data_IF_269011553413
#
_entry.id   IF_269011553413
#
_cell.length_a   1.000
_cell.length_b   1.000
_cell.length_c   1.000
_cell.angle_alpha   90.00
_cell.angle_beta   90.00
_cell.angle_gamma   90.00
#
_symmetry.space_group_name_H-M   'P 1'
#
loop_
_entity.id
_entity.type
_entity.pdbx_description
1 polymer ?
#
# COMPACT_ATOMS: atom_id res chain seq x y z
N UNK A 1 -25.74 -28.70 29.16
CA UNK A 1 -24.68 -27.98 29.77
C UNK A 1 -24.56 -26.54 28.99
N UNK A 2 -24.72 -25.54 29.84
CA UNK A 2 -24.38 -24.48 29.68
C UNK A 2 -22.94 -24.30 29.44
N UNK A 3 -22.28 -24.06 28.11
CA UNK A 3 -20.72 -23.56 28.23
C UNK A 3 -20.58 -22.38 28.97
N UNK A 4 -20.16 -21.62 30.10
CA UNK A 4 -19.73 -20.34 30.44
C UNK A 4 -19.24 -19.69 29.11
N UNK A 5 -19.55 -18.26 28.90
CA UNK A 5 -19.41 -17.63 27.78
C UNK A 5 -17.81 -17.50 27.96
N UNK A 6 -16.40 -17.10 27.08
CA UNK A 6 -15.49 -17.25 27.47
C UNK A 6 -15.40 -15.89 27.41
N UNK A 7 -14.15 -15.25 28.36
CA UNK A 7 -14.61 -13.80 28.76
C UNK A 7 -13.92 -13.14 28.07
N UNK A 8 -14.27 -12.12 26.92
CA UNK A 8 -13.41 -11.29 26.35
C UNK A 8 -13.33 -10.26 27.06
N UNK A 9 -11.71 -9.72 27.20
CA UNK A 9 -11.35 -8.17 27.70
C UNK A 9 -11.05 -7.11 26.71
N UNK A 10 -11.00 -7.79 25.71
CA UNK A 10 -10.73 -6.14 24.88
C UNK A 10 -11.39 -7.14 23.40
N UNK A 11 -12.29 -6.82 22.71
CA UNK A 11 -12.83 -6.37 21.44
C UNK A 11 -11.74 -5.83 20.41
N UNK A 12 -11.04 -6.23 19.82
CA UNK A 12 -10.77 -5.05 18.40
C UNK A 12 -11.70 -5.80 17.03
N UNK A 13 -12.03 -4.28 16.88
CA UNK A 13 -12.65 -4.19 15.65
C UNK A 13 -11.80 -3.78 14.88
N UNK A 14 -11.27 -4.45 13.37
CA UNK A 14 -10.24 -4.21 12.40
C UNK A 14 -11.48 -3.62 10.86
N UNK A 15 -10.92 -2.84 10.72
CA UNK A 15 -11.45 -2.25 9.30
C UNK A 15 -13.00 -1.78 9.34
N UNK A 16 -13.91 -3.20 8.90
CA UNK A 16 -15.34 -2.83 9.47
C UNK A 16 -16.01 -2.78 10.53
N UNK A 17 -17.32 -2.70 10.28
CA UNK A 17 -17.70 -3.00 11.83
C UNK A 17 -18.39 -3.62 11.78
N UNK A 18 -18.55 -4.43 13.11
CA UNK A 18 -19.53 -5.45 13.55
C UNK A 18 -21.55 -4.73 13.43
N UNK A 19 -22.01 -5.92 13.58
CA UNK A 19 -23.38 -5.70 14.16
C UNK A 19 -23.44 -4.73 15.78
N UNK A 20 -24.15 -3.96 15.21
CA UNK A 20 -24.16 -3.06 16.62
C UNK A 20 -24.75 -3.98 18.22
N UNK A 21 -26.05 -4.62 17.60
CA UNK A 21 -26.35 -5.75 18.80
C UNK A 21 -25.69 -6.52 19.27
N UNK A 22 -24.62 -7.19 18.21
CA UNK A 22 -23.13 -8.44 18.82
C UNK A 22 -22.43 -7.15 19.29
N UNK A 23 -22.31 -6.09 18.73
CA UNK A 23 -21.20 -5.11 20.41
C UNK A 23 -21.22 -4.74 21.03
N UNK A 24 -22.88 -4.37 21.61
CA UNK A 24 -23.60 -4.36 22.20
C UNK A 24 -23.99 -5.31 23.83
N UNK A 25 -24.02 -6.88 23.51
CA UNK A 25 -23.91 -7.69 23.94
C UNK A 25 -22.03 -7.95 24.35
N UNK A 26 -21.28 -8.15 23.48
CA UNK A 26 -19.95 -7.61 23.91
C UNK A 26 -19.37 -6.77 25.22
N UNK A 27 -19.86 -5.46 24.67
CA UNK A 27 -20.08 -4.61 25.97
C UNK A 27 -20.25 -4.63 27.46
N UNK A 28 -21.55 -5.67 27.01
CA UNK A 28 -22.35 -6.12 28.38
C UNK A 28 -21.59 -6.97 29.27
N UNK A 29 -20.61 -8.08 28.20
CA UNK A 29 -19.75 -8.90 28.61
C UNK A 29 -18.37 -8.01 29.73
N UNK A 30 -18.71 -7.01 29.73
CA UNK A 30 -17.38 -6.04 30.35
C UNK A 30 -16.13 -5.89 29.27
N UNK A 31 -16.44 -6.16 28.23
CA UNK A 31 -15.29 -6.25 27.12
C UNK A 31 -15.03 -4.55 26.88
N UNK A 32 -13.70 -4.29 26.85
CA UNK A 32 -13.05 -3.45 26.32
C UNK A 32 -13.35 -3.15 24.48
N UNK A 33 -14.02 -2.37 23.87
CA UNK A 33 -14.31 -2.35 22.20
C UNK A 33 -13.24 -1.05 21.43
N UNK A 34 -12.18 -1.43 21.16
CA UNK A 34 -10.99 -0.96 20.23
C UNK A 34 -11.52 -0.70 19.21
N UNK A 35 -11.80 0.19 18.33
CA UNK A 35 -11.87 -0.02 17.07
C UNK A 35 -10.37 0.36 15.84
N UNK A 36 -10.27 -0.27 15.41
CA UNK A 36 -8.62 -0.12 14.27
C UNK A 36 -8.85 0.09 13.13
N UNK A 37 -8.30 1.08 12.38
CA UNK A 37 -8.44 1.62 11.11
C UNK A 37 -7.13 1.32 10.37
N UNK A 38 -6.50 0.51 9.40
CA UNK A 38 -5.90 0.04 8.49
C UNK A 38 -5.71 1.06 6.97
N UNK A 39 -6.71 1.47 6.87
CA UNK A 39 -6.86 2.40 5.96
C UNK A 39 -7.02 3.55 5.72
N UNK A 40 -6.90 4.92 4.91
CA UNK A 40 -7.35 6.14 4.76
C UNK A 40 -8.55 6.71 4.84
N UNK A 41 -9.24 6.16 5.77
CA UNK A 41 -10.71 6.80 6.04
C UNK A 41 -11.38 7.89 6.01
N UNK A 42 -10.60 9.37 6.03
CA UNK A 42 -10.51 10.20 5.70
C UNK A 42 -10.68 10.80 4.29
N UNK A 43 -9.88 9.86 3.42
CA UNK A 43 -10.16 9.82 1.80
C UNK A 43 -11.16 9.26 1.63
N UNK A 44 -11.40 8.21 1.76
CA UNK A 44 -12.69 7.07 1.74
C UNK A 44 -13.69 8.29 1.67
N UNK A 45 -14.34 8.92 2.76
CA UNK A 45 -15.13 9.06 2.97
C UNK A 45 -15.62 10.88 2.50
N UNK A 46 -14.48 11.30 1.74
CA UNK A 46 -14.22 12.50 0.81
C UNK A 46 -14.75 12.06 -0.05
N UNK A 47 -13.90 10.89 -1.05
CA UNK A 47 -13.87 10.37 -2.23
C UNK A 47 -15.50 9.98 -2.63
N UNK A 48 -15.98 8.87 -1.49
CA UNK A 48 -17.37 7.95 -1.93
C UNK A 48 -18.74 9.03 -1.89
N UNK A 49 -18.82 10.17 -1.14
CA UNK A 49 -19.92 10.73 -1.43
C UNK A 49 -19.61 11.83 -2.55
N UNK A 50 -18.65 12.28 -3.20
CA UNK A 50 -18.20 12.87 -4.25
C UNK A 50 -18.50 12.00 -5.37
N UNK A 51 -17.85 10.80 -5.68
CA UNK A 51 -17.60 10.12 -7.03
C UNK A 51 -18.32 8.68 -7.03
N UNK A 52 -18.64 8.17 -5.98
CA UNK A 52 -19.20 7.00 -5.74
C UNK A 52 -20.65 7.07 -4.95
N UNK A 53 -21.90 7.53 -5.37
CA UNK A 53 -23.13 7.88 -4.65
C UNK A 53 -23.79 6.33 -4.62
N UNK A 54 -23.50 5.37 -5.28
CA UNK A 54 -23.66 3.87 -4.92
C UNK A 54 -23.14 2.73 -4.26
N UNK A 55 -22.31 3.35 -3.53
CA UNK A 55 -21.35 3.02 -2.87
C UNK A 55 -21.50 2.90 -0.92
N UNK A 56 -22.06 1.65 -0.43
CA UNK A 56 -22.36 1.77 0.60
C UNK A 56 -21.30 1.14 1.81
N UNK A 57 -20.97 1.43 2.54
CA UNK A 57 -20.35 0.16 3.87
C UNK A 57 -20.37 0.75 5.01
N UNK A 58 -20.52 0.01 5.82
CA UNK A 58 -20.29 0.01 7.52
C UNK A 58 -18.98 0.15 8.20
N UNK A 59 -18.21 1.17 7.74
CA UNK A 59 -16.94 1.72 8.53
C UNK A 59 -17.20 2.37 9.62
N UNK A 60 -18.04 3.54 10.13
CA UNK A 60 -18.58 3.65 11.00
C UNK A 60 -20.38 3.39 11.21
N UNK A 61 -19.30 3.39 13.02
CA UNK A 61 -21.16 2.29 13.56
C UNK A 61 -20.84 2.62 14.89
N UNK A 62 -21.47 4.64 15.33
CA UNK A 62 -21.80 4.44 16.54
C UNK A 62 -22.32 3.95 17.98
N UNK A 63 -21.57 4.15 18.98
CA UNK A 63 -21.54 3.73 19.93
C UNK A 63 -21.47 1.71 20.46
N UNK A 64 -20.51 2.14 21.90
CA UNK A 64 -20.06 1.00 22.43
C UNK A 64 -18.69 1.12 21.83
N UNK A 65 -18.08 2.06 21.35
CA UNK A 65 -16.45 1.83 21.05
C UNK A 65 -15.71 2.70 22.00
N UNK A 66 -14.54 2.52 22.75
CA UNK A 66 -13.85 2.82 23.95
C UNK A 66 -12.81 3.46 23.36
N UNK A 67 -12.30 2.81 21.99
CA UNK A 67 -11.05 3.54 21.88
C UNK A 67 -10.47 3.49 19.96
N UNK A 68 -10.16 4.70 19.83
CA UNK A 68 -9.99 4.83 18.44
C UNK A 68 -8.73 4.37 17.83
N UNK A 69 -8.17 3.37 17.37
CA UNK A 69 -6.88 2.97 17.07
C UNK A 69 -6.50 3.39 15.89
N UNK A 70 -5.52 3.87 15.48
CA UNK A 70 -5.06 4.20 13.65
C UNK A 70 -3.33 3.61 13.44
N UNK A 71 -3.44 3.35 12.36
CA UNK A 71 -1.49 3.04 11.71
C UNK A 71 -0.56 4.15 11.73
N UNK A 72 0.73 4.40 12.15
CA UNK A 72 1.80 5.24 12.25
C UNK A 72 1.12 6.45 11.24
N UNK A 73 1.07 6.12 9.74
CA UNK A 73 0.78 6.79 8.87
C UNK A 73 -0.42 7.65 8.49
N UNK A 74 -1.35 7.35 9.45
CA UNK A 74 -3.14 8.19 9.33
C UNK A 74 -3.29 8.57 10.81
N UNK A 75 -2.05 9.11 11.87
CA UNK A 75 -2.12 9.89 12.76
C UNK A 75 -3.01 11.26 12.68
N UNK A 76 -2.90 11.71 11.83
CA UNK A 76 -3.72 12.88 11.45
C UNK A 76 -5.08 12.61 11.28
N UNK A 77 -5.96 11.25 10.97
CA UNK A 77 -6.84 10.74 10.95
C UNK A 77 -7.34 10.53 12.23
N UNK A 78 -6.78 10.49 13.41
CA UNK A 78 -7.04 9.92 15.08
C UNK A 78 -8.72 10.85 15.24
N UNK A 79 -8.50 11.91 15.51
CA UNK A 79 -9.43 13.05 15.77
C UNK A 79 -10.73 12.43 15.01
N UNK A 80 -10.76 12.89 13.67
CA UNK A 80 -11.60 12.57 12.70
C UNK A 80 -12.18 11.14 12.73
N UNK A 81 -11.56 10.33 13.12
CA UNK A 81 -12.08 9.20 13.24
C UNK A 81 -12.99 8.70 14.51
N UNK A 82 -12.62 9.63 15.89
CA UNK A 82 -13.12 9.63 17.25
C UNK A 82 -14.11 10.19 17.12
N UNK A 83 -14.20 11.22 16.10
CA UNK A 83 -15.84 12.05 16.18
C UNK A 83 -16.62 11.53 15.65
N UNK A 84 -15.99 11.20 14.65
CA UNK A 84 -17.36 9.82 13.74
C UNK A 84 -17.93 9.10 14.29
N UNK A 85 -17.12 8.48 15.50
CA UNK A 85 -17.50 7.34 15.91
C UNK A 85 -17.91 7.65 17.65
N UNK A 86 -17.99 8.73 18.00
CA UNK A 86 -18.64 9.89 19.17
C UNK A 86 -17.60 9.44 20.16
N UNK A 87 -16.34 9.25 20.19
CA UNK A 87 -15.17 8.69 21.00
C UNK A 87 -14.86 9.90 21.56
N UNK A 88 -14.46 10.06 22.85
CA UNK A 88 -13.55 11.44 23.56
C UNK A 88 -12.42 11.71 22.72
N UNK A 89 -11.74 12.58 22.50
CA UNK A 89 -10.53 12.90 21.73
C UNK A 89 -9.81 12.91 23.26
N UNK A 90 -9.21 12.02 23.14
CA UNK A 90 -8.09 12.07 24.32
C UNK A 90 -6.65 11.24 24.00
N UNK A 91 -5.57 11.21 24.63
CA UNK A 91 -4.88 10.27 24.72
C UNK A 91 -5.25 8.92 25.05
N UNK A 92 -6.05 9.06 26.04
CA UNK A 92 -6.35 7.68 26.86
C UNK A 92 -7.30 6.87 25.34
N UNK A 93 -8.07 7.52 24.33
CA UNK A 93 -8.94 6.76 23.71
C UNK A 93 -8.92 7.00 22.62
N UNK A 94 -7.53 7.79 21.84
CA UNK A 94 -6.62 7.30 21.06
C UNK A 94 -5.54 7.14 20.78
N UNK A 95 -5.23 6.41 19.88
CA UNK A 95 -3.77 5.30 19.96
C UNK A 95 -3.38 5.28 18.53
N UNK A 96 -1.92 4.98 18.52
CA UNK A 96 -1.25 4.96 17.08
C UNK A 96 -1.11 3.11 17.55
N UNK A 97 -1.26 2.63 16.74
CA UNK A 97 -0.89 1.10 16.64
C UNK A 97 0.16 0.64 15.57
N UNK A 98 1.01 0.17 15.78
CA UNK A 98 2.09 -0.50 15.61
C UNK A 98 2.19 -0.79 14.15
N UNK A 99 2.42 -0.52 13.13
CA UNK A 99 1.76 -1.50 11.53
C UNK A 99 2.87 -2.38 12.00
N UNK A 100 2.19 -3.54 11.39
CA UNK A 100 3.07 -4.90 10.95
C UNK A 100 2.83 -5.88 9.84
N UNK A 101 3.98 -6.08 9.76
CA UNK A 101 3.81 -7.10 8.14
C UNK A 101 5.10 -8.23 8.56
N UNK A 102 4.67 -8.62 7.96
CA UNK A 102 5.80 -10.33 7.32
C UNK A 102 5.73 -11.48 6.36
N UNK A 103 6.66 -11.48 5.81
CA UNK A 103 6.69 -12.05 4.78
C UNK A 103 6.35 -13.41 3.98
N UNK A 104 5.82 -14.03 5.11
CA UNK A 104 5.22 -15.57 5.32
C UNK A 104 3.93 -15.29 4.49
N UNK A 105 3.03 -14.41 4.46
CA UNK A 105 2.38 -14.05 3.47
C UNK A 105 2.77 -14.67 1.65
N UNK A 106 4.16 -14.25 1.20
CA UNK A 106 4.50 -14.89 0.02
C UNK A 106 4.91 -16.02 -0.14
N UNK A 107 4.65 -17.13 0.91
CA UNK A 107 5.28 -18.42 0.82
C UNK A 107 4.24 -19.89 1.03
N UNK A 108 2.82 -18.75 1.62
CA UNK A 108 1.53 -19.48 1.45
C UNK A 108 0.91 -20.77 0.52
N UNK A 109 1.14 -20.34 -0.53
CA UNK A 109 1.02 -21.10 -1.94
C UNK A 109 1.84 -21.90 -1.61
N UNK A 110 2.75 -22.50 -1.24
CA UNK A 110 3.94 -23.31 -1.29
C UNK A 110 4.86 -22.67 -2.39
N UNK A 111 4.50 -22.05 -3.17
CA UNK A 111 5.21 -21.74 -4.26
C UNK A 111 6.33 -21.25 -4.21
N UNK A 112 7.57 -20.89 -5.08
CA UNK A 112 9.01 -20.92 -4.89
C UNK A 112 8.64 -19.22 -5.02
N UNK A 113 8.77 -18.20 -4.34
CA UNK A 113 9.38 -17.06 -4.09
C UNK A 113 9.80 -16.84 -5.61
N UNK A 114 9.33 -15.54 -6.60
CA UNK A 114 10.29 -15.29 -7.65
C UNK A 114 11.34 -14.53 -7.54
N UNK A 115 12.36 -13.93 -7.53
CA UNK A 115 13.26 -13.55 -7.16
C UNK A 115 13.96 -12.68 -8.27
N UNK A 116 14.23 -11.32 -8.11
CA UNK A 116 14.73 -10.63 -9.32
C UNK A 116 15.78 -10.94 -9.95
N UNK A 117 16.38 -10.97 -10.57
CA UNK A 117 17.35 -11.12 -11.97
C UNK A 117 17.80 -9.95 -12.90
N UNK A 118 19.08 -9.53 -13.01
CA UNK A 118 18.86 -9.05 -14.19
C UNK A 118 18.96 -9.32 -15.52
N UNK A 119 18.88 -8.12 -15.85
CA UNK A 119 18.14 -8.71 -17.92
C UNK A 119 18.95 -8.86 -18.61
N UNK A 120 18.45 -9.98 -19.47
CA UNK A 120 19.63 -10.96 -20.17
C UNK A 120 19.12 -9.90 -21.57
N UNK A 121 20.51 -10.56 -22.49
CA UNK A 121 20.58 -9.89 -23.87
C UNK A 121 19.17 -10.25 -24.47
N UNK A 122 18.45 -9.48 -25.50
CA UNK A 122 16.98 -9.57 -25.77
C UNK A 122 16.01 -9.24 -25.35
N UNK A 123 16.18 -9.22 -24.09
CA UNK A 123 15.00 -8.91 -22.94
C UNK A 123 15.04 -7.14 -22.85
N UNK A 124 13.95 -6.86 -22.90
CA UNK A 124 13.32 -5.09 -22.93
C UNK A 124 13.46 -4.21 -21.09
N UNK A 125 14.17 -3.64 -21.37
CA UNK A 125 13.57 -2.58 -19.90
C UNK A 125 12.23 -2.97 -19.88
N UNK A 126 11.40 -3.37 -18.19
CA UNK A 126 9.89 -3.48 -18.49
C UNK A 126 10.22 -2.84 -16.73
N UNK A 127 8.89 -1.92 -17.14
CA UNK A 127 8.28 -1.38 -15.31
C UNK A 127 7.00 -1.72 -15.29
N UNK A 128 6.49 -1.86 -14.14
CA UNK A 128 5.17 -2.48 -13.39
C UNK A 128 5.01 -1.63 -12.64
N UNK A 129 3.42 -1.33 -13.14
CA UNK A 129 2.95 -0.35 -12.04
C UNK A 129 1.57 -1.02 -12.11
N UNK A 130 0.97 -1.26 -10.62
CA UNK A 130 -0.05 -2.22 -10.49
C UNK A 130 -0.87 -1.72 -9.37
N UNK A 131 -0.79 -0.28 -9.71
CA UNK A 131 -1.94 0.63 -8.91
C UNK A 131 -3.22 0.88 -9.30
N UNK A 132 -4.14 0.13 -8.03
CA UNK A 132 -5.74 -0.50 -8.07
C UNK A 132 -6.91 0.56 -9.22
N UNK A 133 -6.37 2.05 -9.22
CA UNK A 133 -6.49 3.17 -10.00
C UNK A 133 -8.34 3.21 -9.83
N UNK A 134 -8.42 2.83 -8.19
CA UNK A 134 -10.10 2.99 -7.38
C UNK A 134 -9.88 4.27 -6.88
N UNK A 135 -9.32 5.11 -7.04
CA UNK A 135 -8.55 6.13 -5.75
C UNK A 135 -7.62 7.23 -5.95
N UNK A 136 -7.74 8.84 -5.75
CA UNK A 136 -6.33 9.54 -6.21
C UNK A 136 -5.30 8.76 -5.35
N UNK A 137 -5.42 8.13 -4.32
CA UNK A 137 -4.52 7.99 -3.03
C UNK A 137 -3.44 6.75 -3.76
N UNK A 138 -3.95 5.75 -4.95
CA UNK A 138 -3.36 4.91 -5.49
C UNK A 138 -3.77 4.50 -7.12
N UNK A 139 -3.00 5.84 -7.37
CA UNK A 139 -3.21 6.14 -9.39
C UNK A 139 -1.69 5.66 -10.09
N UNK A 140 -1.95 4.82 -10.94
CA UNK A 140 -0.93 4.88 -11.77
C UNK A 140 -0.15 5.92 -12.40
N UNK A 141 -0.99 7.56 -12.38
CA UNK A 141 -0.76 8.03 -13.52
C UNK A 141 0.60 9.01 -13.18
N UNK A 142 1.32 9.40 -12.05
CA UNK A 142 2.21 9.48 -11.71
C UNK A 142 3.65 8.50 -12.32
N UNK A 143 3.44 7.34 -11.45
CA UNK A 143 4.08 6.79 -12.23
C UNK A 143 4.18 6.32 -13.45
N UNK A 144 3.60 6.42 -14.26
CA UNK A 144 3.28 6.38 -16.16
C UNK A 144 3.87 7.79 -16.29
N UNK A 145 3.67 8.95 -15.39
CA UNK A 145 4.74 10.38 -15.78
C UNK A 145 6.26 10.15 -15.84
N UNK A 146 6.67 9.24 -14.91
CA UNK A 146 7.98 9.00 -14.08
C UNK A 146 8.53 8.24 -15.74
N UNK A 147 7.93 7.06 -15.93
CA UNK A 147 8.17 6.20 -16.75
C UNK A 147 8.57 6.54 -17.83
N UNK A 148 7.06 7.67 -18.14
CA UNK A 148 7.36 8.77 -19.88
C UNK A 148 8.41 9.83 -19.56
N UNK A 149 9.26 10.17 -18.99
CA UNK A 149 10.02 10.93 -18.60
C UNK A 149 11.44 10.50 -18.86
N UNK A 150 11.62 8.87 -17.88
CA UNK A 150 12.60 8.36 -18.34
C UNK A 150 12.71 7.42 -20.09
N UNK A 151 11.79 7.11 -20.52
CA UNK A 151 11.56 7.26 -21.41
C UNK A 151 12.40 8.08 -22.69
N UNK A 152 11.90 9.29 -22.42
CA UNK A 152 12.12 10.36 -23.47
C UNK A 152 13.90 11.05 -23.10
N UNK A 153 14.33 10.57 -21.85
CA UNK A 153 15.39 10.60 -21.48
C UNK A 153 16.25 9.96 -21.90
N UNK A 154 16.22 8.36 -21.72
CA UNK A 154 17.44 7.22 -22.14
C UNK A 154 16.86 6.94 -23.55
N UNK A 155 16.10 7.36 -24.55
CA UNK A 155 15.36 7.16 -25.77
C UNK A 155 15.65 5.98 -26.66
N UNK A 156 15.67 4.73 -25.79
CA UNK A 156 15.46 2.95 -25.72
C UNK A 156 14.16 2.62 -25.68
N UNK A 157 14.32 1.63 -26.66
CA UNK A 157 13.01 0.79 -26.18
C UNK A 157 12.72 0.41 -24.56
N UNK A 158 11.44 0.62 -24.18
CA UNK A 158 11.05 -0.04 -23.07
C UNK A 158 10.02 -0.31 -22.64
N UNK A 159 9.35 -1.42 -21.86
CA UNK A 159 8.15 -1.88 -21.41
C UNK A 159 7.40 -1.45 -20.44
N UNK A 160 6.03 -0.86 -20.79
CA UNK A 160 5.75 -0.37 -19.53
C UNK A 160 4.22 -1.43 -19.58
N UNK A 161 3.68 -1.67 -18.43
CA UNK A 161 3.20 -2.83 -18.12
C UNK A 161 1.85 -2.00 -17.13
N UNK A 162 1.14 -1.59 -17.26
CA UNK A 162 -0.28 -1.06 -15.94
C UNK A 162 -1.13 -1.29 -16.11
N UNK A 163 -1.05 -2.31 -14.83
CA UNK A 163 -2.30 -3.36 -14.18
C UNK A 163 -3.83 -2.10 -13.92
N UNK A 164 -4.85 -2.82 -13.37
CA UNK A 164 -5.72 -2.14 -13.49
C UNK A 164 -5.98 -1.04 -14.05
N UNK A 165 -5.56 -1.35 -15.49
CA UNK A 165 -5.33 0.03 -16.79
C UNK A 165 -6.66 -0.57 -17.32
N UNK A 166 -7.61 -1.16 -17.48
CA UNK A 166 -9.30 -0.87 -17.35
C UNK A 166 -9.63 0.43 -17.60
N UNK A 167 -9.53 1.08 -16.08
CA UNK A 167 -10.44 2.33 -15.56
C UNK A 167 -9.57 3.28 -16.04
N UNK A 168 -8.14 3.59 -16.62
CA UNK A 168 -7.75 4.11 -18.08
C UNK A 168 -8.82 4.26 -19.13
N UNK A 169 -8.69 2.98 -19.86
CA UNK A 169 -8.83 3.12 -21.43
C UNK A 169 -10.06 2.93 -21.04
N UNK A 170 -10.96 3.03 -20.24
CA UNK A 170 -12.60 3.18 -20.13
C UNK A 170 -12.86 4.99 -20.24
N UNK A 171 -11.80 5.31 -19.77
CA UNK A 171 -12.11 6.91 -19.61
C UNK A 171 -11.82 7.87 -20.75
N UNK A 172 -12.67 8.40 -21.67
CA UNK A 172 -12.78 9.19 -22.60
C UNK A 172 -11.42 10.25 -22.35
N UNK A 173 -11.74 11.13 -21.33
CA UNK A 173 -10.55 11.88 -21.17
C UNK A 173 -9.24 11.45 -20.87
N UNK A 174 -8.78 10.37 -20.63
CA UNK A 174 -7.36 10.28 -20.24
C UNK A 174 -6.89 9.35 -22.22
N UNK A 175 -7.68 8.69 -22.51
CA UNK A 175 -7.98 7.78 -23.68
C UNK A 175 -7.83 9.55 -25.12
N UNK A 176 -8.43 10.52 -24.87
CA UNK A 176 -8.06 11.53 -25.61
C UNK A 176 -6.96 13.17 -25.64
N UNK A 177 -7.43 13.13 -24.04
CA UNK A 177 -6.54 14.23 -23.89
C UNK A 177 -4.97 14.10 -22.89
N UNK A 178 -5.13 12.67 -22.40
CA UNK A 178 -3.39 12.01 -21.70
C UNK A 178 -2.86 10.97 -22.71
N UNK A 179 -3.21 10.48 -23.08
CA UNK A 179 -2.33 9.07 -23.60
C UNK A 179 -1.57 9.36 -25.01
N UNK A 180 -2.73 10.32 -25.72
CA UNK A 180 -1.90 10.49 -26.96
C UNK A 180 -0.79 12.38 -26.61
N UNK A 181 -0.38 12.44 -25.67
CA UNK A 181 0.81 13.33 -25.11
C UNK A 181 1.85 12.41 -24.62
N UNK A 182 1.82 11.24 -24.39
CA UNK A 182 2.97 10.21 -24.06
C UNK A 182 3.65 9.96 -25.22
N UNK A 183 4.90 10.09 -25.46
CA UNK A 183 5.75 9.89 -26.25
C UNK A 183 5.41 8.20 -26.42
N UNK A 184 5.84 7.33 -25.24
CA UNK A 184 5.22 5.98 -25.38
C UNK A 184 4.36 5.04 -25.47
N UNK A 185 3.24 5.95 -25.46
CA UNK A 185 2.15 5.77 -26.00
C UNK A 185 2.48 5.49 -27.51
N UNK A 186 2.58 6.40 -28.77
CA UNK A 186 2.84 6.53 -29.79
C UNK A 186 4.02 5.27 -30.14
N UNK A 187 4.69 5.08 -29.69
CA UNK A 187 5.94 4.32 -29.98
C UNK A 187 5.69 2.72 -29.48
N UNK A 188 4.20 2.39 -28.56
CA UNK A 188 3.62 1.40 -28.18
C UNK A 188 4.51 0.34 -27.44
N UNK A 189 5.28 1.48 -26.11
CA UNK A 189 6.22 1.03 -25.18
C UNK A 189 5.07 1.28 -24.12
N UNK A 190 4.11 0.97 -23.76
CA UNK A 190 2.87 1.28 -23.07
C UNK A 190 1.83 0.21 -23.23
N UNK A 191 1.54 -0.55 -22.19
CA UNK A 191 0.36 -1.49 -22.22
C UNK A 191 -0.85 -1.20 -20.98
N UNK A 192 -2.05 -1.45 -21.35
CA UNK A 192 -3.31 -1.57 -19.82
C UNK A 192 -3.35 -2.47 -19.95
N UNK A 193 -3.16 -3.30 -19.05
CA UNK A 193 -4.39 -4.63 -18.55
C UNK A 193 -5.07 -4.46 -17.46
N UNK A 194 -5.45 -5.70 -17.37
CA UNK A 194 -6.69 -6.34 -15.93
C UNK A 194 -5.60 -6.05 -14.71
N UNK A 195 -6.42 -7.00 -13.96
CA UNK A 195 -5.86 -7.23 -12.55
C UNK A 195 -4.94 -8.18 -12.56
N UNK A 196 -3.66 -8.13 -12.23
CA UNK A 196 -2.64 -8.98 -11.76
C UNK A 196 -2.41 -9.61 -10.05
N UNK A 197 -1.84 -10.68 -10.19
CA UNK A 197 -1.56 -11.43 -9.23
C UNK A 197 -0.47 -10.86 -9.24
N UNK A 198 0.29 -10.37 -7.88
CA UNK A 198 1.80 -9.58 -7.73
C UNK A 198 2.87 -11.06 -7.98
N UNK A 199 2.62 -12.04 -7.83
CA UNK A 199 3.31 -14.09 -7.83
C UNK A 199 3.44 -13.88 -9.33
N UNK A 200 2.59 -14.33 -9.90
CA UNK A 200 2.47 -14.01 -11.46
C UNK A 200 3.41 -13.01 -12.23
N UNK A 201 3.18 -11.95 -11.97
CA UNK A 201 3.48 -10.48 -12.73
C UNK A 201 5.02 -10.61 -12.42
N UNK A 202 5.77 -11.02 -11.15
CA UNK A 202 7.11 -11.50 -11.05
C UNK A 202 7.99 -12.39 -11.55
N UNK A 203 6.63 -13.85 -11.80
CA UNK A 203 7.30 -14.67 -12.37
C UNK A 203 7.22 -14.42 -14.25
N UNK A 204 6.82 -13.85 -14.68
CA UNK A 204 6.40 -13.51 -16.40
C UNK A 204 7.52 -12.42 -16.10
N UNK A 205 7.56 -11.40 -15.25
CA UNK A 205 8.95 -10.52 -15.70
C UNK A 205 10.12 -10.39 -14.55
N UNK A 206 10.74 -11.64 -14.56
CA UNK A 206 11.83 -11.47 -13.19
C UNK A 206 13.05 -10.53 -13.62
N UNK A 207 13.07 -9.48 -14.17
CA UNK A 207 14.00 -8.60 -14.41
C UNK A 207 13.72 -7.36 -14.34
N UNK A 208 12.07 -6.96 -14.20
CA UNK A 208 11.24 -5.99 -14.06
C UNK A 208 12.00 -4.96 -13.16
N UNK A 209 11.22 -3.87 -13.09
CA UNK A 209 11.29 -2.56 -11.75
C UNK A 209 9.93 -2.21 -11.59
N UNK A 210 9.23 -2.12 -10.41
CA UNK A 210 8.22 -1.66 -10.20
C UNK A 210 8.15 -0.10 -9.89
N UNK A 211 7.38 0.21 -10.48
CA UNK A 211 6.89 1.74 -9.45
C UNK A 211 5.59 2.54 -8.96
N UNK A 212 6.05 2.58 -7.53
CA UNK A 212 4.62 2.73 -6.59
C UNK A 212 4.79 4.08 -6.73
N UNK A 213 3.32 4.15 -5.81
CA UNK A 213 3.11 5.81 -6.14
C UNK A 213 1.83 5.62 -4.91
N UNK A 214 1.79 6.76 -4.03
CA UNK A 214 1.26 7.02 -2.80
C UNK A 214 0.65 7.95 -2.39
N UNK A 215 -0.56 8.68 -2.23
CA UNK A 215 -1.00 9.91 -1.69
C UNK A 215 -1.57 10.10 -0.44
N UNK A 216 -0.97 9.83 0.68
CA UNK A 216 -1.59 10.02 1.83
C UNK A 216 -1.81 8.05 2.15
N UNK A 217 -1.05 7.31 1.51
CA UNK A 217 -0.88 5.98 1.72
C UNK A 217 -0.15 5.35 1.68
N UNK A 218 0.97 5.61 2.76
CA UNK A 218 2.80 5.41 2.65
C UNK A 218 2.81 4.16 3.06
N UNK A 219 2.17 3.18 3.65
CA UNK A 219 2.27 1.99 4.05
C UNK A 219 1.87 0.91 3.03
N UNK A 220 2.53 1.12 1.73
CA UNK A 220 1.60 -0.36 1.28
C UNK A 220 2.73 -1.67 0.86
N UNK A 221 2.11 -2.82 1.59
CA UNK A 221 2.46 -4.29 1.38
C UNK A 221 3.28 -4.47 0.63
N UNK A 222 2.79 -4.27 -0.99
CA UNK A 222 2.85 -4.09 -2.24
C UNK A 222 4.54 -4.00 -2.01
N UNK A 223 4.93 -2.68 -1.66
CA UNK A 223 6.26 -2.62 -1.75
C UNK A 223 6.71 -3.10 -0.96
N UNK A 224 6.76 -3.85 -0.03
CA UNK A 224 7.93 -4.81 1.10
C UNK A 224 7.67 -6.04 0.59
N UNK A 225 6.35 -6.71 0.14
CA UNK A 225 6.98 -7.95 -1.07
C UNK A 225 7.16 -7.75 -2.40
N UNK A 226 7.56 -6.64 -3.05
CA UNK A 226 8.17 -6.40 -4.30
C UNK A 226 9.91 -6.84 -3.86
N UNK A 227 10.29 -6.06 -2.63
CA UNK A 227 11.86 -4.92 -1.74
C UNK A 227 12.18 -6.50 -1.58
N UNK A 228 11.17 -7.48 -0.72
CA UNK A 228 11.50 -9.04 -0.31
C UNK A 228 12.25 -9.91 -1.55
N UNK A 229 11.45 -9.55 -2.64
CA UNK A 229 11.55 -10.61 -4.12
C UNK A 229 12.99 -9.72 -4.15
N UNK A 230 13.83 -8.92 -3.69
CA UNK A 230 14.92 -8.54 -4.32
C UNK A 230 14.52 -7.33 -6.04
N UNK A 231 13.16 -6.98 -6.35
CA UNK A 231 12.68 -6.02 -7.27
C UNK A 231 13.32 -4.60 -7.02
N UNK A 232 13.87 -4.13 -7.92
CA UNK A 232 13.85 -2.26 -7.57
C UNK A 232 12.72 -2.32 -7.56
N UNK A 233 12.46 -1.41 -6.42
CA UNK A 233 10.94 -0.52 -6.07
C UNK A 233 11.18 1.13 -6.13
N UNK A 234 10.23 1.59 -7.23
CA UNK A 234 10.62 3.05 -6.70
C UNK A 234 9.09 3.05 -5.90
N UNK A 235 8.93 4.39 -4.97
CA UNK A 235 8.43 4.23 -3.96
C UNK A 235 8.78 5.89 -3.47
N UNK A 236 7.45 6.40 -2.89
CA UNK A 236 7.13 7.78 -2.65
C UNK A 236 6.91 7.70 -0.73
N UNK A 237 6.98 6.54 -0.38
CA UNK A 237 6.83 6.49 1.47
C UNK A 237 8.04 7.15 2.18
N UNK A 238 7.68 8.43 2.56
CA UNK A 238 8.53 9.08 3.42
C UNK A 238 9.15 8.17 4.44
N UNK A 239 8.59 7.40 5.30
CA UNK A 239 8.79 6.23 6.69
C UNK A 239 9.94 5.47 6.19
N UNK A 240 9.97 5.45 4.77
CA UNK A 240 10.65 3.98 3.80
C UNK A 240 11.58 4.74 3.23
N UNK A 241 12.34 6.00 2.99
CA UNK A 241 13.03 6.66 2.22
C UNK A 241 14.91 6.17 2.73
N UNK A 242 14.66 4.84 3.33
CA UNK A 242 16.07 4.79 3.35
C UNK A 242 15.96 2.80 2.96
N UNK A 243 15.28 2.06 2.27
CA UNK A 243 15.36 1.55 1.76
C UNK A 243 14.52 1.62 0.23
N UNK A 244 14.67 0.59 -0.84
CA UNK A 244 13.90 1.00 -2.20
C UNK A 244 15.23 2.12 -2.60
N UNK A 245 13.99 2.63 -4.23
CA UNK A 245 14.55 3.66 -4.29
C UNK A 245 13.54 4.66 -4.56
N UNK A 246 13.60 5.61 -3.56
CA UNK A 246 13.00 6.89 -2.77
C UNK A 246 12.68 7.59 -3.37
N UNK A 247 11.68 8.68 -3.74
CA UNK A 247 11.61 9.53 -4.41
C UNK A 247 10.37 10.86 -3.48
N UNK A 248 10.68 12.34 -3.38
CA UNK A 248 9.52 12.81 -2.61
C UNK A 248 8.42 12.97 -3.74
N UNK A 249 7.40 13.17 -2.83
CA UNK A 249 6.06 13.03 -2.78
C UNK A 249 5.61 12.87 -4.77
N UNK A 250 5.04 13.99 -4.96
CA UNK A 250 5.10 14.01 -6.40
C UNK A 250 6.23 14.61 -7.68
N UNK A 251 7.65 14.10 -6.95
CA UNK A 251 8.70 15.07 -7.78
C UNK A 251 9.10 14.09 -8.90
N UNK A 252 8.26 14.47 -10.10
CA UNK A 252 8.62 13.13 -11.26
C UNK A 252 10.03 13.75 -11.91
N UNK A 253 10.66 14.58 -11.72
CA UNK A 253 12.40 14.80 -11.61
C UNK A 253 13.30 13.39 -11.02
N UNK A 254 13.26 13.65 -9.34
CA UNK A 254 13.50 12.93 -8.75
C UNK A 254 12.91 11.11 -8.79
N UNK A 255 11.98 10.71 -9.35
CA UNK A 255 10.84 9.64 -10.00
C UNK A 255 12.04 9.32 -10.45
N UNK A 256 11.95 10.06 -11.67
CA UNK A 256 13.19 9.84 -13.30
C UNK A 256 14.75 9.55 -12.73
N UNK A 257 15.31 10.24 -11.94
CA UNK A 257 16.35 10.02 -11.25
C UNK A 257 16.86 8.69 -10.33
N UNK A 258 15.89 8.22 -9.77
CA UNK A 258 15.57 6.96 -8.90
C UNK A 258 15.17 6.11 -9.86
N UNK A 259 14.69 6.08 -11.00
CA UNK A 259 14.45 5.18 -12.36
C UNK A 259 15.49 4.77 -12.83
N UNK A 260 16.51 5.89 -13.58
CA UNK A 260 17.67 5.63 -13.78
C UNK A 260 18.59 4.98 -12.87
N UNK A 261 18.85 5.45 -11.57
CA UNK A 261 19.51 4.50 -10.88
C UNK A 261 19.18 2.56 -10.42
N UNK A 262 18.32 3.18 -10.36
CA UNK A 262 17.56 1.87 -10.34
C UNK A 262 17.98 0.35 -11.49
N UNK A 263 17.89 1.49 -12.65
CA UNK A 263 18.41 0.48 -14.00
C UNK A 263 20.01 0.13 -14.31
N UNK A 264 20.63 1.29 -13.77
CA UNK A 264 22.51 1.31 -13.86
C UNK A 264 22.94 0.76 -12.23
N UNK A 265 22.08 0.61 -11.62
CA UNK A 265 23.01 -0.01 -10.11
C UNK A 265 22.24 -1.05 -9.17
N UNK A 266 21.10 -1.23 -9.64
CA UNK A 266 20.80 -2.30 -8.82
C UNK A 266 21.35 -3.96 -8.43
N UNK A 267 21.69 -3.99 -10.29
CA UNK A 267 22.55 -5.46 -9.78
C UNK A 267 23.58 -5.08 -9.29
N UNK A 268 24.55 -4.62 -9.21
CA UNK A 268 26.16 -4.17 -8.30
C UNK A 268 25.55 -3.36 -6.71
N UNK A 269 24.46 -3.25 -6.82
CA UNK A 269 24.18 -2.58 -5.36
C UNK A 269 23.05 -3.52 -4.60
N UNK A 270 23.02 -5.11 -4.84
CA UNK A 270 22.11 -5.84 -4.51
C UNK A 270 22.52 -6.43 -3.23
N UNK A 271 23.39 -6.26 -2.65
CA UNK A 271 23.43 -6.52 -0.98
C UNK A 271 23.38 -4.97 -0.18
N UNK A 272 23.59 -4.38 -0.88
CA UNK A 272 22.96 -2.81 0.28
C UNK A 272 21.22 -2.94 0.17
N UNK A 273 20.88 -2.82 -0.87
CA UNK A 273 19.35 -2.92 -1.10
C UNK A 273 18.73 -4.33 -0.36
N UNK A 274 19.15 -5.14 -0.20
CA UNK A 274 18.55 -6.21 0.72
C UNK A 274 19.04 -6.18 2.16
N UNK A 275 20.34 -5.18 2.70
CA UNK A 275 20.37 -4.66 4.08
C UNK A 275 19.33 -4.02 4.19
N UNK A 276 18.76 -2.94 3.67
CA UNK A 276 17.84 -1.95 3.82
C UNK A 276 16.60 -2.63 3.47
N UNK A 277 16.44 -3.77 2.78
CA UNK A 277 14.77 -4.15 2.76
C UNK A 277 14.59 -4.78 4.26
N UNK A 278 15.62 -5.22 4.47
CA UNK A 278 16.03 -6.15 6.16
C UNK A 278 15.47 -5.80 7.26
N UNK A 279 16.32 -4.75 6.92
CA UNK A 279 16.52 -3.57 7.84
C UNK A 279 14.90 -2.89 8.61
N UNK A 280 14.38 -2.86 6.74
CA UNK A 280 12.42 -2.24 6.65
C UNK A 280 12.06 -3.24 7.23
N UNK A 281 11.88 -4.59 6.88
CA UNK A 281 10.95 -5.49 7.43
C UNK A 281 11.30 -5.72 8.30
N UNK A 282 12.38 -5.75 9.48
CA UNK A 282 12.57 -5.63 10.93
C UNK A 282 11.46 -4.80 11.58
N UNK A 283 11.94 -3.16 10.85
CA UNK A 283 10.83 -2.59 11.63
C UNK A 283 9.80 -2.76 12.03
N UNK A 284 9.13 -3.53 11.11
CA UNK A 284 7.53 -3.84 11.35
C UNK A 284 7.23 -5.13 11.37
N UNK A 285 7.85 -6.00 11.88
CA UNK A 285 8.42 -7.49 12.09
C UNK A 285 7.25 -7.77 13.49
N UNK A 286 6.65 -8.88 13.61
CA UNK A 286 6.28 -9.48 14.83
C UNK A 286 7.13 -9.63 16.08
N UNK A 287 8.15 -10.15 15.36
CA UNK A 287 9.40 -10.94 16.33
C UNK A 287 9.87 -9.43 16.62
N UNK A 288 9.91 -8.27 16.12
CA UNK A 288 10.42 -7.16 16.83
C UNK A 288 9.73 -6.42 18.55
N UNK A 289 11.08 -6.60 19.62
CA UNK A 289 10.71 -7.06 20.51
C UNK A 289 9.77 -4.80 21.28
N UNK A 290 9.94 -4.06 20.11
CA UNK A 290 9.69 -3.05 20.16
C UNK A 290 7.92 -2.79 19.80
N UNK A 291 7.88 -3.54 18.80
CA UNK A 291 6.88 -3.60 18.23
C UNK A 291 5.89 -4.81 19.47
N UNK A 292 6.42 -5.36 19.43
CA UNK A 292 5.51 -6.68 20.84
C UNK A 292 5.00 -5.56 22.11
N UNK A 293 6.39 -5.00 22.65
CA UNK A 293 5.87 -4.20 23.18
C UNK A 293 4.93 -2.71 23.84
N UNK A 294 5.11 -2.19 22.46
CA UNK A 294 4.30 -1.30 22.07
C UNK A 294 2.46 -1.83 21.89
N UNK A 295 2.31 -2.97 20.97
CA UNK A 295 1.36 -4.02 21.11
C UNK A 295 0.70 -4.08 22.65
N UNK A 296 1.85 -4.70 23.41
CA UNK A 296 1.17 -4.95 24.65
C UNK A 296 0.79 -4.20 25.66
N UNK A 297 1.13 -2.77 25.07
CA UNK A 297 0.69 -1.79 25.97
C UNK A 297 -0.51 -1.23 25.88
N UNK A 298 -1.04 -1.47 24.31
CA UNK A 298 -2.51 -0.89 23.64
C UNK A 298 -3.60 -1.80 24.43
N UNK A 299 -3.00 -3.46 24.81
CA UNK A 299 -4.09 -4.35 25.02
C UNK A 299 -4.20 -4.71 26.37
N UNK A 300 -2.86 -3.78 27.34
CA UNK A 300 -3.54 -3.82 29.14
C UNK A 300 -4.63 -2.75 28.95
#
# INVERSE_FOLDING_TARGET
RSRSPIPIHIYLEIGMSIDPMLRRVIKMGGARICKLYLGNILNIDIETPIFYHSMHFAHHVVGEIDEIWVSPHYKQHDEYAAVLNHVDISEKSMRIAPYVWDSSILTLDGSRNPKWRPILPGEVETFIILEPNISFQKTALIPILIAERYYRTVKKQIRVIVGNGDRYTNSPFFMQSILPTLTMATDNCITFSGRHDIISIMRDYPYATAILHHYNNQYNYMTLEYMVANFPVLHNAPDWHDAGYYYKGNNLAEGTAALLRAQSQHASSLERYRAGTEALKWRHSVYNPDVQKAWLAMLK
#
